data_IF_480308400100
#
_entry.id   IF_480308400100
#
_cell.length_a   1.000
_cell.length_b   1.000
_cell.length_c   1.000
_cell.angle_alpha   90.00
_cell.angle_beta   90.00
_cell.angle_gamma   90.00
#
_symmetry.space_group_name_H-M   'P 1'
#
loop_
_entity.id
_entity.type
_entity.pdbx_description
1 polymer ?
#
# COMPACT_ATOMS: atom_id res chain seq x y z
N UNK A 1 27.22 -37.54 32.09
CA UNK A 1 26.81 -35.79 31.95
C UNK A 1 26.18 -35.54 31.00
N UNK A 2 24.61 -35.45 30.65
CA UNK A 2 23.77 -35.11 29.80
C UNK A 2 23.49 -33.86 30.18
N UNK A 3 23.77 -32.42 29.32
CA UNK A 3 23.08 -31.20 29.72
C UNK A 3 21.99 -31.30 28.66
N UNK A 4 21.23 -31.52 28.89
CA UNK A 4 19.65 -30.21 27.86
C UNK A 4 19.77 -29.22 28.28
N UNK A 5 19.68 -28.94 27.24
CA UNK A 5 19.62 -27.06 26.86
C UNK A 5 18.20 -27.18 26.60
N UNK A 6 17.71 -26.14 27.76
CA UNK A 6 16.24 -25.92 27.47
C UNK A 6 15.79 -24.70 26.95
N UNK A 7 15.38 -24.87 25.52
CA UNK A 7 14.67 -23.58 25.16
C UNK A 7 13.51 -22.85 25.56
N UNK A 8 14.08 -21.95 26.07
CA UNK A 8 12.79 -21.04 26.52
C UNK A 8 12.16 -20.40 25.67
N UNK A 9 11.44 -20.92 25.20
CA UNK A 9 9.87 -20.20 24.55
C UNK A 9 9.23 -19.10 25.32
N UNK A 10 9.75 -18.33 25.00
CA UNK A 10 9.31 -17.45 25.49
C UNK A 10 7.45 -16.84 24.96
N UNK A 11 6.88 -17.62 25.88
CA UNK A 11 5.05 -17.21 25.36
C UNK A 11 4.65 -16.16 25.59
N UNK A 12 4.87 -15.01 24.83
CA UNK A 12 3.89 -13.95 24.62
C UNK A 12 2.89 -14.27 24.43
N UNK A 13 1.77 -14.03 24.82
CA UNK A 13 0.84 -15.22 25.05
C UNK A 13 -0.42 -13.94 24.18
N UNK A 14 -0.86 -14.20 23.17
CA UNK A 14 -1.84 -13.52 21.87
C UNK A 14 -2.82 -12.68 22.34
N UNK A 15 -2.95 -13.06 24.12
CA UNK A 15 -3.97 -11.84 25.02
C UNK A 15 -4.27 -10.59 25.05
N UNK A 16 -2.45 -10.50 24.85
CA UNK A 16 -2.37 -8.88 25.00
C UNK A 16 -2.50 -8.20 23.93
N UNK A 17 -2.35 -8.74 22.70
CA UNK A 17 -2.78 -8.13 21.22
C UNK A 17 -4.38 -8.15 20.78
N UNK A 18 -5.06 -8.81 21.32
CA UNK A 18 -6.71 -9.09 21.28
C UNK A 18 -7.16 -8.33 22.32
N UNK A 19 -6.98 -7.53 23.05
CA UNK A 19 -7.01 -6.41 24.23
C UNK A 19 -7.07 -5.13 23.38
N UNK A 20 -6.51 -4.88 22.20
CA UNK A 20 -6.80 -3.38 21.43
C UNK A 20 -8.55 -4.48 21.35
N UNK A 21 -9.30 -4.05 21.97
CA UNK A 21 -10.56 -4.05 21.37
C UNK A 21 -10.82 -2.86 20.65
N UNK A 22 -10.45 -2.54 19.45
CA UNK A 22 -11.00 -2.15 18.90
C UNK A 22 -12.32 -0.68 19.79
N UNK A 23 -11.42 0.08 20.50
CA UNK A 23 -12.33 0.78 21.69
C UNK A 23 -13.99 0.96 21.32
N UNK A 24 -14.86 0.71 22.00
CA UNK A 24 -16.22 0.70 22.06
C UNK A 24 -16.82 1.88 20.93
N UNK A 25 -16.23 3.13 20.91
CA UNK A 25 -16.43 3.76 20.06
C UNK A 25 -16.71 3.48 18.45
N UNK A 26 -16.51 2.26 18.32
CA UNK A 26 -17.24 1.85 16.53
C UNK A 26 -18.95 1.46 16.84
N UNK A 27 -19.33 1.79 18.39
CA UNK A 27 -21.13 1.71 18.45
C UNK A 27 -20.86 2.75 19.60
N UNK A 28 -21.13 3.84 18.46
CA UNK A 28 -22.14 5.20 18.94
C UNK A 28 -23.23 4.82 18.38
N UNK A 29 -23.99 4.48 19.79
CA UNK A 29 -25.52 3.94 19.72
C UNK A 29 -25.90 4.52 21.27
N UNK A 30 -26.85 5.86 20.78
CA UNK A 30 -27.69 6.28 22.02
C UNK A 30 -27.55 7.07 22.99
N UNK A 31 -27.11 8.24 22.61
CA UNK A 31 -26.96 9.61 23.73
C UNK A 31 -26.34 10.91 23.09
N UNK A 32 -26.80 11.20 21.78
CA UNK A 32 -26.85 12.48 21.50
C UNK A 32 -25.79 13.06 20.63
N UNK A 33 -25.26 12.10 19.71
CA UNK A 33 -24.26 12.54 18.53
C UNK A 33 -25.16 12.50 17.01
N UNK A 34 -24.92 13.16 16.23
CA UNK A 34 -24.94 13.35 14.65
C UNK A 34 -24.41 12.08 14.49
N UNK A 35 -25.29 10.98 13.60
CA UNK A 35 -24.80 9.42 13.31
C UNK A 35 -23.59 9.78 12.32
N UNK A 36 -22.43 9.13 12.32
CA UNK A 36 -21.92 9.25 11.10
C UNK A 36 -21.92 9.34 9.86
N UNK A 37 -21.25 10.13 8.61
CA UNK A 37 -21.52 10.37 7.52
C UNK A 37 -21.57 8.98 7.19
N UNK A 38 -22.58 8.15 6.27
CA UNK A 38 -22.22 7.32 5.43
C UNK A 38 -20.84 6.82 4.97
N UNK A 39 -20.36 7.30 3.93
CA UNK A 39 -19.50 7.41 3.75
C UNK A 39 -17.68 7.03 4.54
N UNK A 40 -17.81 8.23 5.32
CA UNK A 40 -16.95 8.38 6.96
C UNK A 40 -17.07 6.90 7.34
N UNK A 41 -18.08 6.50 7.92
CA UNK A 41 -17.86 4.87 8.54
C UNK A 41 -17.68 4.40 7.64
N UNK A 42 -17.47 4.14 6.28
CA UNK A 42 -17.44 2.84 5.37
C UNK A 42 -15.76 3.26 5.08
N UNK A 43 -15.24 4.37 4.92
CA UNK A 43 -13.35 4.57 5.52
C UNK A 43 -13.27 3.42 7.09
N UNK A 44 -14.36 4.09 7.75
CA UNK A 44 -13.58 3.40 9.22
C UNK A 44 -13.52 1.94 9.28
N UNK A 45 -14.57 1.37 8.71
CA UNK A 45 -14.73 -0.27 8.56
C UNK A 45 -13.65 -0.30 7.39
N UNK A 46 -12.98 0.50 5.93
CA UNK A 46 -12.14 -0.49 5.35
C UNK A 46 -10.59 -0.22 6.19
N UNK A 47 -10.62 0.77 6.83
CA UNK A 47 -9.73 0.88 7.95
C UNK A 47 -9.43 -0.13 9.01
N UNK A 48 -10.70 -0.68 9.42
CA UNK A 48 -10.54 -1.82 10.30
C UNK A 48 -10.39 -2.98 10.05
N UNK A 49 -10.64 -3.19 8.36
CA UNK A 49 -10.48 -4.69 8.12
C UNK A 49 -9.17 -4.75 7.95
N UNK A 50 -8.74 -3.64 7.62
CA UNK A 50 -6.94 -3.35 7.26
C UNK A 50 -6.22 -3.88 8.43
N UNK A 51 -6.55 -3.11 9.17
CA UNK A 51 -5.97 -3.27 10.62
C UNK A 51 -6.20 -4.65 11.10
N UNK A 52 -7.20 -5.55 10.98
CA UNK A 52 -7.09 -6.79 11.55
C UNK A 52 -6.37 -7.57 10.50
N UNK A 53 -6.57 -7.65 9.61
CA UNK A 53 -5.41 -8.60 8.34
C UNK A 53 -3.75 -8.08 8.40
N UNK A 54 -3.57 -7.06 8.84
CA UNK A 54 -1.84 -6.61 9.27
C UNK A 54 -0.97 -7.60 10.15
N UNK A 55 -0.08 -7.89 9.94
CA UNK A 55 0.29 -8.63 10.82
C UNK A 55 1.35 -7.05 11.12
N UNK A 56 2.25 -6.38 10.45
CA UNK A 56 2.98 -5.07 10.99
C UNK A 56 2.21 -4.16 12.00
N UNK A 57 3.10 -3.89 13.26
CA UNK A 57 2.05 -3.30 14.16
C UNK A 57 2.62 -2.08 13.83
N UNK A 58 3.67 -1.38 12.59
CA UNK A 58 3.71 0.34 12.35
C UNK A 58 2.36 0.67 11.61
N UNK A 59 2.14 0.05 10.51
CA UNK A 59 1.08 0.14 9.93
C UNK A 59 -0.27 0.06 10.60
N UNK A 60 -0.73 -0.91 11.53
CA UNK A 60 -1.66 -1.30 12.13
C UNK A 60 -1.67 0.50 13.19
N UNK A 61 -0.73 0.93 13.90
CA UNK A 61 -0.55 2.24 15.23
C UNK A 61 -0.85 3.01 13.66
N UNK A 62 -0.44 3.35 12.67
CA UNK A 62 -0.95 4.31 11.74
C UNK A 62 -2.27 4.24 11.52
N UNK A 63 -2.94 3.02 10.86
CA UNK A 63 -4.67 2.99 10.67
C UNK A 63 -5.51 2.89 12.18
N UNK A 64 -5.33 2.95 13.15
CA UNK A 64 -5.71 3.41 14.31
C UNK A 64 -5.91 4.80 14.55
N UNK A 65 -4.61 5.51 14.56
CA UNK A 65 -4.39 7.41 14.69
C UNK A 65 -5.05 7.67 13.31
N UNK A 66 -5.66 7.12 12.13
CA UNK A 66 -6.07 7.74 11.25
C UNK A 66 -7.77 7.27 11.43
N UNK A 67 -8.12 6.24 12.17
CA UNK A 67 -9.89 5.90 12.01
C UNK A 67 -9.95 7.06 13.58
N UNK A 68 -8.67 7.62 14.29
CA UNK A 68 -9.53 8.39 15.67
C UNK A 68 -9.33 9.97 14.47
N UNK A 69 -8.28 9.85 14.04
CA UNK A 69 -8.53 11.52 12.97
C UNK A 69 -9.63 11.41 12.29
N UNK A 70 -10.42 10.56 11.75
CA UNK A 70 -11.50 10.51 11.36
C UNK A 70 -12.65 10.92 12.26
N UNK A 71 -12.47 10.31 13.15
CA UNK A 71 -13.82 10.41 14.52
C UNK A 71 -13.96 11.88 14.92
N UNK A 72 -12.36 12.70 15.09
CA UNK A 72 -11.72 13.73 15.51
C UNK A 72 -12.91 14.53 14.50
N UNK A 73 -12.80 14.61 12.98
CA UNK A 73 -13.23 15.50 11.88
C UNK A 73 -14.67 15.38 12.36
N UNK A 74 -15.51 14.21 12.12
CA UNK A 74 -16.56 14.03 12.58
C UNK A 74 -17.22 15.06 13.72
N UNK A 75 -16.68 14.83 14.82
CA UNK A 75 -17.27 15.31 16.14
C UNK A 75 -16.82 17.01 16.11
N UNK A 76 -16.19 17.54 15.28
CA UNK A 76 -16.64 18.82 14.64
C UNK A 76 -17.01 19.46 12.99
N UNK A 77 -17.95 18.24 13.05
CA UNK A 77 -18.28 19.04 11.27
C UNK A 77 -17.40 19.68 10.46
N UNK A 78 -16.17 18.82 10.53
CA UNK A 78 -15.13 19.38 9.58
C UNK A 78 -15.15 18.41 8.25
N UNK A 79 -14.91 18.92 6.97
CA UNK A 79 -14.63 18.56 5.84
C UNK A 79 -13.09 17.59 6.08
N UNK A 80 -13.90 16.65 4.99
CA UNK A 80 -12.19 15.62 4.75
C UNK A 80 -12.69 15.29 3.03
N UNK A 81 -10.80 14.74 3.66
CA UNK A 81 -10.63 14.15 2.01
C UNK A 81 -10.27 13.14 1.99
N UNK A 82 -10.07 12.05 1.71
CA UNK A 82 -9.26 10.39 1.50
C UNK A 82 -8.85 10.75 -0.04
N UNK A 83 -7.25 10.10 -0.15
CA UNK A 83 -6.63 10.32 -1.00
C UNK A 83 -6.00 8.43 -1.07
N UNK A 84 -6.50 8.04 -2.00
CA UNK A 84 -5.51 6.27 -2.03
C UNK A 84 -4.91 6.12 -3.34
N UNK A 85 -3.23 5.49 -2.85
CA UNK A 85 -2.51 5.19 -3.87
C UNK A 85 -2.08 3.60 -3.72
N UNK A 86 -2.30 3.06 -4.91
CA UNK A 86 -2.31 1.70 -4.68
C UNK A 86 -1.34 0.73 -5.59
N UNK A 87 -0.08 0.51 -5.70
CA UNK A 87 0.22 -0.86 -6.64
C UNK A 87 -0.05 -2.44 -6.71
N UNK A 88 0.17 -2.56 -7.18
CA UNK A 88 -0.93 -4.25 -6.98
C UNK A 88 -0.50 -4.97 -8.73
N UNK A 89 -0.19 -6.35 -8.67
CA UNK A 89 0.28 -7.08 -9.41
C UNK A 89 -1.16 -7.81 -10.17
N UNK A 90 -2.07 -7.62 -10.96
CA UNK A 90 -3.23 -7.86 -11.63
C UNK A 90 -3.06 -9.80 -11.54
N UNK A 91 -2.42 -10.19 -11.96
CA UNK A 91 -2.12 -11.84 -12.17
C UNK A 91 -1.88 -12.62 -11.02
N UNK A 92 -2.49 -13.70 -10.56
CA UNK A 92 -1.50 -14.57 -9.53
C UNK A 92 -0.27 -14.97 -9.22
N UNK A 93 0.45 -15.12 -10.38
CA UNK A 93 1.52 -15.19 -10.42
C UNK A 93 2.68 -14.50 -11.01
N UNK A 94 3.59 -14.14 -11.43
CA UNK A 94 4.87 -13.90 -12.44
C UNK A 94 5.62 -14.47 -12.27
N UNK A 95 6.51 -15.28 -12.83
CA UNK A 95 7.84 -15.74 -13.11
C UNK A 95 8.60 -15.04 -12.29
N UNK A 96 9.69 -15.45 -12.01
CA UNK A 96 10.82 -14.75 -10.85
C UNK A 96 11.82 -14.40 -12.21
N UNK A 97 12.37 -12.95 -12.80
CA UNK A 97 13.03 -12.43 -13.10
C UNK A 97 14.65 -12.54 -13.25
N UNK A 98 14.66 -13.28 -12.25
CA UNK A 98 16.14 -13.92 -12.22
C UNK A 98 16.75 -15.09 -13.48
N UNK A 99 18.05 -14.64 -13.69
CA UNK A 99 17.79 -15.91 -14.60
C UNK A 99 17.97 -17.28 -13.96
N UNK A 100 17.73 -18.31 -15.55
CA UNK A 100 17.96 -19.50 -14.44
C UNK A 100 17.14 -19.77 -13.08
N UNK A 101 16.51 -19.02 -13.14
CA UNK A 101 15.44 -19.74 -11.77
C UNK A 101 14.10 -19.83 -12.79
N UNK A 102 13.15 -20.65 -11.92
CA UNK A 102 11.93 -21.50 -12.40
C UNK A 102 10.72 -21.16 -11.39
N UNK A 103 11.47 -20.45 -10.05
CA UNK A 103 10.74 -19.53 -9.02
C UNK A 103 9.03 -18.60 -9.92
N UNK A 104 8.53 -18.70 -8.90
CA UNK A 104 7.29 -17.29 -9.14
C UNK A 104 7.10 -16.77 -8.07
N UNK A 105 7.17 -15.61 -8.24
CA UNK A 105 6.43 -14.51 -7.25
C UNK A 105 4.64 -14.45 -7.29
N UNK A 106 4.46 -14.64 -6.06
CA UNK A 106 2.94 -14.10 -5.77
C UNK A 106 2.38 -12.85 -6.23
N UNK A 107 1.48 -12.45 -6.92
CA UNK A 107 0.69 -11.44 -7.48
C UNK A 107 -0.16 -11.37 -6.72
N UNK A 108 -1.27 -10.46 -6.79
CA UNK A 108 -2.63 -9.92 -6.20
C UNK A 108 -3.93 -10.56 -6.63
N UNK A 109 -3.66 -10.88 -7.61
CA UNK A 109 -4.92 -11.32 -8.78
C UNK A 109 -5.90 -10.55 -8.68
N UNK A 110 -6.09 -9.29 -8.77
CA UNK A 110 -7.26 -8.54 -9.07
C UNK A 110 -7.24 -7.52 -10.23
N UNK A 111 -7.77 -6.86 -10.34
CA UNK A 111 -8.72 -5.70 -10.80
C UNK A 111 -8.48 -4.27 -10.02
N UNK A 112 -8.02 -3.36 -10.86
CA UNK A 112 -9.18 -1.97 -10.18
C UNK A 112 -10.08 -1.83 -9.24
N UNK A 113 -9.63 -1.74 -8.37
CA UNK A 113 -11.06 -1.78 -6.54
C UNK A 113 -10.14 -0.75 -6.06
N UNK A 114 -10.78 0.44 -5.62
CA UNK A 114 -10.44 1.34 -4.59
C UNK A 114 -10.35 0.40 -3.06
N UNK A 115 -11.38 -0.12 -3.27
CA UNK A 115 -11.59 -0.98 -1.69
C UNK A 115 -10.62 -2.30 -1.02
N UNK A 116 -9.66 -2.78 -2.54
CA UNK A 116 -8.69 -3.82 -2.13
C UNK A 116 -7.99 -3.68 -0.94
N UNK A 117 -8.25 -4.72 -0.13
CA UNK A 117 -7.28 -5.15 0.60
C UNK A 117 -5.91 -5.80 0.62
N UNK A 118 -5.70 -6.04 -1.27
CA UNK A 118 -4.42 -7.03 -1.24
C UNK A 118 -3.52 -6.12 -2.14
N UNK A 119 -2.45 -5.45 -1.89
CA UNK A 119 -1.76 -4.65 -3.05
C UNK A 119 -0.35 -4.97 -2.64
N UNK A 120 0.40 -4.67 -3.30
CA UNK A 120 1.94 -4.66 -2.82
C UNK A 120 2.60 -3.54 -2.22
N UNK A 121 1.40 -2.19 -2.74
CA UNK A 121 1.71 -1.55 -1.62
C UNK A 121 0.85 -0.12 -1.57
N UNK A 122 0.76 0.45 -0.33
CA UNK A 122 -0.47 1.17 -0.53
C UNK A 122 -0.25 1.92 0.92
N UNK A 123 -0.50 3.27 0.29
CA UNK A 123 -0.65 4.57 0.65
C UNK A 123 -1.99 5.58 0.79
N UNK A 124 -2.26 5.94 1.63
CA UNK A 124 -3.66 6.30 2.28
C UNK A 124 -3.38 7.75 2.82
N UNK A 125 -3.85 8.63 2.40
CA UNK A 125 -4.03 10.02 2.96
C UNK A 125 -5.13 10.36 3.48
N UNK A 126 -5.87 11.17 5.14
CA UNK A 126 -6.79 11.33 5.09
C UNK A 126 -6.55 13.06 5.35
N UNK A 127 -7.28 13.73 5.34
CA UNK A 127 -7.18 15.39 5.13
C UNK A 127 -8.01 15.81 5.82
N UNK A 128 -8.14 16.85 7.25
CA UNK A 128 -8.69 17.63 7.39
C UNK A 128 -8.73 18.87 6.78
N UNK A 129 -9.90 18.96 5.98
CA UNK A 129 -9.68 20.78 5.00
C UNK A 129 -9.60 21.64 5.82
N UNK A 130 -10.51 21.83 6.99
CA UNK A 130 -10.75 22.69 7.92
C UNK A 130 -9.09 23.44 8.72
N UNK A 131 -8.54 22.24 9.03
CA UNK A 131 -7.20 22.54 9.60
C UNK A 131 -6.13 21.77 9.39
N UNK A 132 -6.18 21.49 7.74
CA UNK A 132 -5.51 21.57 6.86
C UNK A 132 -4.49 20.38 7.56
N UNK A 133 -4.35 19.60 8.72
CA UNK A 133 -4.03 18.36 9.07
C UNK A 133 -3.87 17.25 8.63
N UNK A 134 -3.46 16.16 8.20
CA UNK A 134 -3.25 15.25 7.26
C UNK A 134 -2.49 13.74 8.42
N UNK A 135 -3.20 12.82 7.93
CA UNK A 135 -3.11 11.48 8.66
C UNK A 135 -2.19 10.43 7.56
N UNK A 136 -1.48 9.51 7.52
CA UNK A 136 -1.25 9.29 6.20
C UNK A 136 -1.24 7.23 7.09
N UNK A 137 -1.47 6.11 6.44
CA UNK A 137 -1.70 5.18 6.21
C UNK A 137 -0.54 4.31 5.87
N UNK A 138 0.26 3.88 5.67
CA UNK A 138 1.60 3.06 4.78
C UNK A 138 1.51 1.72 4.99
N UNK A 139 1.02 0.89 3.77
CA UNK A 139 1.42 -0.49 3.92
C UNK A 139 2.29 -1.26 2.39
N UNK A 140 2.82 -1.87 3.08
CA UNK A 140 3.40 -2.75 2.28
C UNK A 140 2.99 -4.44 1.84
N UNK A 141 2.69 -4.85 1.25
CA UNK A 141 2.20 -6.41 0.92
C UNK A 141 3.33 -7.43 1.32
N UNK A 142 2.93 -8.84 1.75
CA UNK A 142 3.60 -9.84 1.80
C UNK A 142 4.45 -10.30 0.33
N UNK A 143 5.49 -10.41 -0.05
CA UNK A 143 6.23 -10.92 -0.93
C UNK A 143 6.31 -12.64 -0.78
N UNK A 144 5.69 -13.41 -1.64
CA UNK A 144 5.72 -14.65 -1.52
C UNK A 144 6.46 -15.44 -2.61
N UNK A 145 7.39 -16.48 -2.38
CA UNK A 145 8.17 -17.00 -3.70
C UNK A 145 7.79 -18.43 -3.71
N UNK A 146 7.19 -18.56 -4.86
CA UNK A 146 6.93 -19.90 -5.20
C UNK A 146 7.71 -20.97 -5.95
N UNK A 147 8.12 -22.24 -5.94
CA UNK A 147 8.66 -23.08 -6.88
C UNK A 147 7.84 -23.36 -7.89
N UNK A 148 8.03 -24.13 -8.89
CA UNK A 148 7.37 -24.19 -10.45
C UNK A 148 6.19 -25.06 -10.07
N UNK A 149 5.66 -26.00 -8.90
CA UNK A 149 4.48 -26.29 -8.33
C UNK A 149 3.49 -25.71 -7.44
N UNK A 150 3.82 -24.41 -7.16
CA UNK A 150 2.88 -23.77 -6.48
C UNK A 150 3.64 -23.95 -5.21
N UNK A 151 4.43 -24.81 -4.76
CA UNK A 151 4.72 -24.74 -3.16
C UNK A 151 5.53 -23.62 -2.51
N UNK A 152 5.39 -23.23 -1.87
CA UNK A 152 6.12 -21.72 -0.91
C UNK A 152 7.55 -22.12 -0.74
N UNK A 153 8.74 -21.32 -1.11
CA UNK A 153 9.73 -21.53 -0.69
C UNK A 153 10.29 -20.38 0.10
N UNK A 154 9.93 -19.42 -0.07
CA UNK A 154 10.23 -18.50 1.01
C UNK A 154 9.12 -16.71 1.28
N UNK A 155 9.03 -16.60 2.12
CA UNK A 155 7.88 -15.22 2.29
C UNK A 155 8.94 -14.26 2.97
N UNK A 156 8.69 -12.63 2.56
CA UNK A 156 9.20 -11.68 3.20
C UNK A 156 8.68 -10.07 3.05
N UNK A 157 8.50 -9.15 4.00
CA UNK A 157 7.49 -8.29 3.62
C UNK A 157 8.45 -6.99 3.74
N UNK A 158 8.56 -5.93 2.79
CA UNK A 158 9.70 -4.84 2.71
C UNK A 158 8.92 -3.92 4.18
N UNK A 159 10.08 -3.27 4.19
CA UNK A 159 9.60 -1.84 5.42
C UNK A 159 8.80 -0.97 4.76
N UNK A 160 8.46 -0.18 5.22
CA UNK A 160 7.58 1.36 5.03
C UNK A 160 8.37 2.42 4.86
N UNK A 161 10.05 1.82 5.27
CA UNK A 161 10.64 2.93 5.05
C UNK A 161 11.20 4.00 4.01
N UNK A 162 10.76 2.93 2.98
CA UNK A 162 10.49 3.89 1.48
C UNK A 162 9.44 4.78 1.29
N UNK A 163 8.73 4.77 2.24
CA UNK A 163 7.01 5.64 1.61
C UNK A 163 7.38 7.12 2.45
N UNK A 164 7.56 8.17 1.85
CA UNK A 164 7.27 9.33 1.91
C UNK A 164 6.47 10.25 1.67
N UNK A 165 5.94 11.32 2.40
CA UNK A 165 5.65 12.43 1.89
C UNK A 165 5.91 13.61 2.55
N UNK A 166 5.34 14.65 2.26
CA UNK A 166 5.74 16.16 2.68
C UNK A 166 4.06 17.07 2.50
N UNK A 167 3.92 17.71 3.32
CA UNK A 167 2.63 18.13 3.31
C UNK A 167 3.16 19.82 3.96
N UNK A 168 2.64 20.88 2.50
CA UNK A 168 2.54 22.46 2.82
C UNK A 168 1.49 22.36 2.57
N UNK A 169 1.42 23.50 2.86
CA UNK A 169 -0.53 24.34 3.18
C UNK A 169 -0.05 25.95 3.11
N UNK A 170 -1.08 26.05 2.00
CA UNK A 170 -1.70 27.95 2.14
C UNK A 170 -2.87 27.73 2.16
N UNK A 171 -3.66 29.17 2.73
CA UNK A 171 -4.74 29.42 3.22
C UNK A 171 -5.73 28.74 2.20
N UNK A 172 -5.78 28.32 0.98
CA UNK A 172 -6.50 27.47 0.28
C UNK A 172 -6.15 26.55 -0.11
N UNK A 173 -5.12 26.53 -0.29
CA UNK A 173 -4.81 25.13 -0.60
C UNK A 173 -3.64 24.48 0.24
N UNK A 174 -4.09 22.64 0.01
CA UNK A 174 -3.08 22.02 0.49
C UNK A 174 -2.39 21.01 -0.42
N UNK A 175 -1.25 21.24 -0.29
CA UNK A 175 -0.22 20.72 -0.98
C UNK A 175 0.23 19.21 -0.63
N UNK A 176 0.27 17.83 -1.05
CA UNK A 176 0.82 16.96 -0.68
C UNK A 176 1.69 16.30 -1.47
N UNK A 177 3.00 16.41 -1.67
CA UNK A 177 4.20 15.71 -2.39
C UNK A 177 3.91 13.83 -1.59
N UNK A 178 3.97 13.03 -2.51
CA UNK A 178 4.16 11.71 -1.85
C UNK A 178 4.88 11.45 -2.78
N UNK A 179 6.01 10.05 -2.51
CA UNK A 179 7.02 9.52 -3.23
C UNK A 179 7.27 8.53 -2.14
N UNK A 180 7.60 7.11 -3.32
CA UNK A 180 7.78 5.51 -2.74
C UNK A 180 9.04 5.52 -3.53
N UNK A 181 9.74 4.76 -3.17
CA UNK A 181 10.74 3.49 -3.81
C UNK A 181 10.78 1.93 -2.45
N UNK A 182 10.11 1.47 -2.75
CA UNK A 182 9.92 0.18 -1.92
C UNK A 182 10.28 -1.11 -3.01
N UNK A 183 11.43 -1.53 -2.16
CA UNK A 183 11.97 -2.73 -2.88
C UNK A 183 11.41 -4.19 -2.61
N UNK A 184 12.01 -4.95 -3.40
CA UNK A 184 11.78 -6.38 -3.08
C UNK A 184 12.24 -6.87 -2.01
N UNK A 185 12.12 -7.35 -1.12
CA UNK A 185 12.21 -7.74 0.02
C UNK A 185 13.46 -9.61 -0.40
N UNK A 186 12.93 -9.82 -1.21
CA UNK A 186 13.64 -11.39 -2.12
C UNK A 186 14.49 -11.42 -3.24
N UNK A 187 14.37 -10.37 -3.54
CA UNK A 187 14.70 -10.01 -5.36
C UNK A 187 16.60 -9.55 -5.29
N UNK A 188 17.14 -9.13 -4.27
CA UNK A 188 18.42 -9.30 -4.14
C UNK A 188 19.09 -10.40 -4.30
N UNK A 189 19.81 -10.53 -5.02
CA UNK A 189 21.20 -12.00 -5.89
C UNK A 189 22.31 -11.71 -6.42
N UNK A 190 22.79 -11.61 -5.89
CA UNK A 190 24.42 -11.29 -5.72
C UNK A 190 24.57 -9.84 -6.63
N UNK A 191 24.62 -9.60 -8.00
CA UNK A 191 24.61 -8.17 -8.24
C UNK A 191 23.11 -8.19 -8.95
N UNK A 192 22.86 -8.91 -9.11
CA UNK A 192 20.83 -8.46 -9.39
C UNK A 192 20.08 -7.48 -8.18
N UNK A 193 19.38 -6.63 -8.36
CA UNK A 193 18.80 -6.05 -7.58
C UNK A 193 17.41 -5.98 -8.46
N UNK A 194 16.01 -6.19 -8.26
CA UNK A 194 15.02 -6.09 -8.49
C UNK A 194 14.60 -4.53 -8.77
N UNK A 195 14.76 -3.88 -9.21
CA UNK A 195 13.94 -2.38 -9.60
C UNK A 195 12.89 -2.11 -8.12
N UNK A 196 12.88 -1.09 -7.50
CA UNK A 196 11.18 -1.02 -6.65
C UNK A 196 10.63 -0.35 -7.18
N UNK A 197 9.49 -0.69 -6.56
CA UNK A 197 8.19 0.06 -7.01
C UNK A 197 8.25 1.47 -6.27
N UNK A 198 8.38 2.59 -7.55
CA UNK A 198 8.47 3.64 -7.66
C UNK A 198 7.03 4.84 -8.46
N UNK A 199 7.18 6.04 -7.83
CA UNK A 199 6.34 7.10 -7.92
C UNK A 199 6.31 8.01 -7.56
N UNK A 200 6.27 9.11 -8.02
CA UNK A 200 6.52 10.83 -7.32
C UNK A 200 5.38 11.51 -7.92
N UNK A 201 4.59 12.03 -7.01
CA UNK A 201 2.70 12.43 -7.04
C UNK A 201 2.72 13.48 -6.48
N UNK A 202 2.36 14.71 -7.05
CA UNK A 202 1.95 15.80 -6.23
C UNK A 202 0.17 15.73 -6.42
N UNK A 203 -0.53 16.27 -5.13
CA UNK A 203 -1.75 16.46 -4.91
C UNK A 203 -2.11 17.76 -4.15
N UNK A 204 -2.34 18.73 -5.14
CA UNK A 204 -3.13 19.88 -4.95
C UNK A 204 -4.68 20.18 -4.67
N UNK A 205 -5.28 20.14 -2.88
CA UNK A 205 -6.23 19.94 -2.53
C UNK A 205 -6.73 21.66 -1.96
N UNK A 206 -7.92 21.90 -2.80
CA UNK A 206 -8.60 22.76 -2.29
C UNK A 206 -9.77 22.65 -1.03
N UNK A 207 -9.00 23.79 -0.01
CA UNK A 207 -9.88 23.36 1.36
C UNK A 207 -11.20 23.69 1.51
N UNK A 208 -11.70 23.93 0.14
CA UNK A 208 -13.28 24.29 0.04
C UNK A 208 -13.84 22.68 -0.35
N UNK A 209 -13.06 22.15 -0.38
CA UNK A 209 -13.99 20.16 -0.76
C UNK A 209 -13.65 20.40 -2.28
N UNK A 210 -13.55 20.99 -3.38
CA UNK A 210 -14.04 21.90 -4.64
C UNK A 210 -13.55 20.73 -5.94
N UNK A 211 -12.04 20.88 -5.47
CA UNK A 211 -10.79 20.27 -6.68
C UNK A 211 -10.05 19.43 -5.75
N UNK A 212 -9.37 18.38 -6.61
CA UNK A 212 -8.12 17.84 -6.40
C UNK A 212 -7.50 18.11 -7.70
N UNK A 213 -6.09 18.42 -7.68
CA UNK A 213 -5.51 18.05 -8.80
C UNK A 213 -4.49 17.30 -8.72
N UNK A 214 -4.19 16.40 -9.38
CA UNK A 214 -3.38 15.52 -9.61
C UNK A 214 -1.73 15.46 -10.71
N UNK A 215 -0.73 15.67 -10.24
CA UNK A 215 0.40 15.65 -11.45
C UNK A 215 1.26 14.60 -10.51
N UNK A 216 2.18 13.75 -11.62
CA UNK A 216 2.76 12.53 -11.38
C UNK A 216 3.19 11.68 -12.32
N UNK A 217 4.32 11.12 -11.75
CA UNK A 217 4.92 10.66 -12.59
C UNK A 217 4.84 8.88 -11.75
N UNK A 218 4.71 7.29 -12.68
CA UNK A 218 4.81 6.28 -11.81
C UNK A 218 5.51 5.82 -12.71
N UNK A 219 6.42 4.58 -12.63
CA UNK A 219 7.04 3.52 -13.26
C UNK A 219 5.73 2.43 -14.15
N UNK A 220 6.29 2.07 -14.92
CA UNK A 220 5.41 1.03 -16.13
C UNK A 220 5.63 -0.02 -15.35
N UNK A 221 5.90 -0.53 -13.87
CA UNK A 221 5.48 -2.23 -13.40
C UNK A 221 5.72 -1.91 -11.79
N UNK A 222 4.40 -2.04 -11.22
CA UNK A 222 3.39 -3.15 -11.32
C UNK A 222 1.94 -1.79 -11.91
N UNK A 223 0.68 -2.77 -11.71
CA UNK A 223 -0.62 -1.54 -12.21
C UNK A 223 -0.54 -0.61 -10.86
N UNK A 224 -0.71 0.57 -11.19
CA UNK A 224 -1.06 1.64 -9.93
C UNK A 224 -2.66 2.12 -10.24
N UNK A 225 -2.74 2.53 -9.74
CA UNK A 225 -4.31 3.26 -9.02
C UNK A 225 -4.55 4.28 -8.28
N UNK A 226 -4.96 5.39 -8.88
CA UNK A 226 -4.92 6.94 -7.69
C UNK A 226 -6.35 6.91 -8.02
N UNK A 227 -7.34 7.47 -6.25
CA UNK A 227 -8.11 7.50 -5.78
C UNK A 227 -8.23 8.86 -4.99
N UNK A 228 -9.39 9.37 -5.11
CA UNK A 228 -9.48 10.36 -4.37
C UNK A 228 -11.27 10.45 -4.11
N UNK A 229 -11.52 11.01 -2.67
CA UNK A 229 -13.22 10.99 -2.18
C UNK A 229 -13.19 12.59 -1.17
N UNK A 230 -13.72 13.39 -1.08
CA UNK A 230 -14.32 14.65 -0.56
C UNK A 230 -15.55 13.94 0.52
N UNK A 231 -15.49 14.33 1.58
CA UNK A 231 -16.91 13.99 2.10
C UNK A 231 -18.03 12.78 2.33
N UNK A 232 -18.80 12.85 1.97
CA UNK A 232 -19.66 12.02 1.07
C UNK A 232 -19.88 11.88 -0.27
N UNK A 233 -19.30 12.88 -0.98
CA UNK A 233 -19.29 12.19 -2.91
C UNK A 233 -18.63 10.65 -2.99
N UNK A 234 -18.65 10.85 -4.23
CA UNK A 234 -18.36 8.81 -4.59
C UNK A 234 -16.90 9.23 -5.14
N UNK A 235 -16.04 7.79 -4.61
CA UNK A 235 -14.74 7.81 -5.66
C UNK A 235 -14.35 8.59 -6.83
N UNK A 236 -13.21 9.76 -6.99
CA UNK A 236 -13.24 9.78 -7.88
C UNK A 236 -11.82 9.01 -8.65
N UNK A 237 -11.93 8.93 -9.54
CA UNK A 237 -10.37 8.19 -10.38
C UNK A 237 -9.92 9.58 -10.89
N UNK A 238 -8.28 9.23 -10.30
CA UNK A 238 -7.00 10.50 -10.33
C UNK A 238 -6.23 9.41 -11.70
N UNK A 239 -5.91 8.84 -11.73
CA UNK A 239 -5.10 8.13 -12.40
C UNK A 239 -5.11 6.24 -12.61
N UNK A 240 -4.84 5.72 -13.09
CA UNK A 240 -5.13 4.38 -13.36
C UNK A 240 -3.91 3.77 -14.79
N UNK A 241 -3.39 3.41 -14.27
CA UNK A 241 -2.42 2.56 -14.87
C UNK A 241 -1.88 1.03 -15.08
N UNK A 242 -2.05 0.04 -16.43
CA UNK A 242 -2.04 -1.26 -16.16
C UNK A 242 -0.90 -1.58 -17.15
N UNK A 243 0.07 -2.58 -16.71
CA UNK A 243 1.02 -3.14 -17.25
C UNK A 243 0.68 -3.70 -18.19
N UNK A 244 1.21 -3.76 -19.88
CA UNK A 244 1.19 -4.75 -20.79
C UNK A 244 2.06 -5.83 -20.18
N UNK A 245 1.34 -6.85 -19.54
CA UNK A 245 1.79 -8.58 -18.76
C UNK A 245 2.26 -8.97 -20.49
N UNK A 246 2.17 -8.63 -21.47
CA UNK A 246 2.74 -10.10 -22.51
C UNK A 246 4.24 -9.49 -22.73
N UNK A 247 4.61 -8.26 -21.86
CA UNK A 247 6.11 -7.96 -21.95
C UNK A 247 7.15 -8.30 -21.12
N UNK A 248 6.35 -9.92 -20.45
CA UNK A 248 7.32 -10.55 -19.47
C UNK A 248 8.18 -11.48 -20.55
N UNK A 249 9.06 -11.61 -20.96
CA UNK A 249 9.73 -12.37 -22.02
C UNK A 249 9.80 -13.82 -21.21
N UNK A 250 9.55 -14.88 -21.53
CA UNK A 250 9.63 -16.47 -21.11
C UNK A 250 11.31 -16.18 -21.42
N UNK A 251 11.78 -16.71 -20.06
CA UNK A 251 12.86 -17.07 -19.62
C UNK A 251 14.25 -17.34 -20.76
N UNK A 252 13.75 -18.53 -21.48
CA UNK A 252 14.57 -19.18 -22.32
C UNK A 252 14.69 -17.39 -23.20
N UNK A 253 13.68 -16.51 -23.65
CA UNK A 253 13.95 -15.55 -24.75
C UNK A 253 14.88 -14.90 -24.19
N UNK A 254 15.20 -14.36 -22.90
CA UNK A 254 16.50 -13.96 -22.57
C UNK A 254 17.55 -14.12 -22.80
N UNK A 255 17.73 -15.28 -22.73
CA UNK A 255 19.06 -16.31 -22.77
C UNK A 255 19.82 -16.23 -24.25
N UNK A 256 18.98 -16.18 -25.60
CA UNK A 256 19.54 -15.67 -27.19
C UNK A 256 19.81 -14.85 -27.11
N UNK A 257 19.74 -13.51 -26.35
CA UNK A 257 20.00 -12.10 -26.68
C UNK A 257 20.82 -11.46 -25.44
N UNK A 258 21.12 -12.19 -24.62
CA UNK A 258 22.72 -11.86 -23.89
C UNK A 258 23.74 -12.24 -24.89
N UNK A 259 23.95 -13.15 -25.36
CA UNK A 259 24.89 -13.68 -26.06
C UNK A 259 25.12 -12.76 -27.40
N UNK A 260 24.06 -12.03 -27.73
CA UNK A 260 24.60 -11.27 -29.12
C UNK A 260 24.34 -9.54 -28.90
N UNK A 261 25.02 -9.12 -28.11
CA UNK A 261 25.73 -7.85 -27.69
C UNK A 261 24.87 -7.03 -26.71
N UNK A 262 25.05 -6.24 -26.28
CA UNK A 262 24.93 -5.05 -24.93
C UNK A 262 24.21 -4.81 -25.65
N UNK A 263 22.83 -4.44 -25.53
CA UNK A 263 21.70 -2.87 -25.29
C UNK A 263 20.09 -2.91 -24.90
N UNK A 264 20.18 -4.17 -24.70
CA UNK A 264 18.42 -4.67 -24.41
C UNK A 264 18.52 -4.66 -22.90
N UNK A 265 19.80 -4.57 -21.91
CA UNK A 265 19.53 -4.85 -20.71
C UNK A 265 19.06 -3.43 -19.95
N UNK A 266 19.66 -2.86 -20.21
CA UNK A 266 19.17 -1.07 -19.81
C UNK A 266 17.69 -0.75 -20.64
N UNK A 267 17.67 -1.34 -21.26
CA UNK A 267 15.67 -1.14 -21.45
C UNK A 267 14.51 -1.90 -20.98
N UNK A 268 14.93 -3.04 -20.67
CA UNK A 268 14.28 -4.28 -19.71
C UNK A 268 14.70 -3.99 -18.04
N UNK A 269 15.24 -2.73 -17.60
CA UNK A 269 15.75 -2.67 -15.94
C UNK A 269 15.40 -0.74 -16.07
N UNK A 270 14.75 -0.41 -17.37
CA UNK A 270 14.30 0.75 -16.59
C UNK A 270 12.72 0.88 -16.40
N UNK A 271 12.29 -0.69 -16.20
CA UNK A 271 10.99 -0.66 -16.58
C UNK A 271 10.38 -0.92 -14.91
#
# INVERSE_FOLDING_TARGET
MKRKVLAFLSTVTLTSLLSYTVPAYARIDAGGSNPLPTMMNEEINFLLDHAQGDPDKITREQTINAIDFLNQINSKHHHYEVIRINAFIPVKTIPDPRPFHNDLFHGDNRGFDVNALSSRTSQEFIVDLNTHQVKVVDYVGETIEYDKNGKVLKSARADTSGMHFTVDSSNDVIHIHAFEDVGNPLGDFFAWKAPPIEYDIDFNILTNGSATAYAGDTKRFPAYEVYARTDNHEWKVMDRFYPNLNFWPNPTDQLFKVWGGMNYFESVLRF
#
